data_IF_516454811656
#
_entry.id   IF_516454811656
#
_cell.length_a   1.000
_cell.length_b   1.000
_cell.length_c   1.000
_cell.angle_alpha   90.00
_cell.angle_beta   90.00
_cell.angle_gamma   90.00
#
_symmetry.space_group_name_H-M   'P 1'
#
loop_
_entity.id
_entity.type
_entity.pdbx_description
1 polymer ?
#
# COMPACT_ATOMS: atom_id res chain seq x y z
N UNK A 1 -17.66 -3.62 -3.73
CA UNK A 1 -16.52 -3.11 -3.17
C UNK A 1 -16.85 -2.25 -1.98
N UNK A 2 -15.98 -2.52 -0.85
CA UNK A 2 -16.40 -1.82 0.66
C UNK A 2 -15.32 -1.32 1.25
N UNK A 3 -14.32 -1.98 1.00
CA UNK A 3 -13.10 -1.00 1.32
C UNK A 3 -11.42 -1.29 0.25
N UNK A 4 -10.83 -0.63 0.41
CA UNK A 4 -9.83 -0.26 -0.29
C UNK A 4 -8.19 -1.07 0.86
N UNK A 5 -7.94 -1.66 0.68
CA UNK A 5 -6.24 -1.93 1.30
C UNK A 5 -5.45 -1.42 0.45
N UNK A 6 -4.50 -0.25 0.70
CA UNK A 6 -3.56 0.09 0.51
C UNK A 6 -2.38 -0.34 0.97
N UNK A 7 -1.07 -0.50 0.51
CA UNK A 7 -0.12 -1.22 0.51
C UNK A 7 1.08 -0.09 0.33
N UNK A 8 1.30 0.92 1.26
CA UNK A 8 2.03 1.88 0.45
C UNK A 8 3.65 1.67 -0.32
N UNK A 9 4.14 0.34 -0.10
CA UNK A 9 5.12 0.13 -1.05
C UNK A 9 6.66 0.23 -0.19
N UNK A 10 7.45 0.88 -0.57
CA UNK A 10 8.96 1.22 0.07
C UNK A 10 8.39 2.48 0.99
N UNK A 11 9.07 2.28 2.17
CA UNK A 11 9.07 3.29 3.54
C UNK A 11 9.41 4.20 3.09
N UNK A 12 10.78 4.47 2.28
CA UNK A 12 11.79 5.47 2.14
C UNK A 12 11.09 6.08 0.29
N UNK A 13 10.31 5.91 -0.02
CA UNK A 13 9.47 6.01 -1.51
C UNK A 13 8.40 7.09 -1.29
N UNK A 14 7.84 7.59 -2.21
CA UNK A 14 6.56 7.86 -2.25
C UNK A 14 5.24 7.55 -1.62
N UNK A 15 4.75 6.67 -1.57
CA UNK A 15 4.07 5.29 -1.35
C UNK A 15 2.84 5.97 0.17
N UNK A 16 4.01 5.85 1.30
CA UNK A 16 3.79 6.90 2.75
C UNK A 16 2.97 8.95 2.42
N UNK A 17 4.00 9.81 1.43
CA UNK A 17 3.52 10.51 1.28
C UNK A 17 2.32 10.77 0.65
N UNK A 18 1.93 9.79 -0.60
CA UNK A 18 0.76 10.15 -1.20
C UNK A 18 -0.26 9.98 -0.65
N UNK A 19 -0.44 9.09 0.64
CA UNK A 19 -1.85 8.43 1.73
C UNK A 19 -1.74 9.78 2.37
N UNK A 20 -0.39 10.58 3.23
CA UNK A 20 -0.85 11.50 4.33
C UNK A 20 -1.30 12.63 3.51
N UNK A 21 -0.80 12.96 2.21
CA UNK A 21 -1.82 14.43 1.58
C UNK A 21 -3.06 13.74 1.34
N UNK A 22 -3.12 13.04 0.78
CA UNK A 22 -4.93 12.46 0.54
C UNK A 22 -5.44 12.56 2.14
N UNK A 23 -5.12 11.93 2.91
CA UNK A 23 -5.91 11.82 4.25
C UNK A 23 -5.74 13.36 4.73
N UNK A 24 -4.85 14.55 4.32
CA UNK A 24 -5.01 15.64 4.63
C UNK A 24 -5.61 16.43 3.92
N UNK A 25 -6.47 15.86 2.95
CA UNK A 25 -7.09 16.86 1.99
C UNK A 25 -8.72 16.50 2.07
N UNK A 26 -9.90 17.46 1.49
CA UNK A 26 -10.97 17.58 1.78
C UNK A 26 -11.27 16.19 0.87
N UNK A 27 -11.03 15.85 -0.37
CA UNK A 27 -11.04 14.77 -1.41
C UNK A 27 -11.48 13.12 -0.30
N UNK A 28 -10.10 13.19 0.57
CA UNK A 28 -10.30 12.19 1.49
C UNK A 28 -11.74 11.86 2.36
N UNK A 29 -12.65 12.52 3.19
CA UNK A 29 -13.75 12.20 3.19
C UNK A 29 -15.43 12.46 2.08
N UNK A 30 -14.82 12.85 0.80
CA UNK A 30 -15.57 12.73 -0.34
C UNK A 30 -15.39 10.93 -0.37
N UNK A 31 -14.51 10.49 -0.66
CA UNK A 31 -14.18 8.81 -0.91
C UNK A 31 -15.33 8.17 -0.59
N UNK A 32 -16.46 7.78 -0.85
CA UNK A 32 -17.52 6.93 -0.66
C UNK A 32 -16.73 5.66 -0.13
N UNK A 33 -15.57 5.08 -0.88
CA UNK A 33 -15.32 3.52 -0.30
C UNK A 33 -13.85 4.15 0.90
N UNK A 34 -14.01 3.35 2.07
CA UNK A 34 -12.95 3.61 3.25
C UNK A 34 -11.83 2.91 2.65
N UNK A 35 -10.66 3.43 3.14
CA UNK A 35 -8.85 2.64 3.09
C UNK A 35 -8.67 2.27 3.96
N UNK A 36 -8.36 1.00 4.16
CA UNK A 36 -7.30 1.09 5.49
C UNK A 36 -5.89 1.06 4.69
N UNK A 37 -4.99 1.18 5.52
CA UNK A 37 -3.56 1.27 5.35
C UNK A 37 -2.53 0.03 6.03
N UNK A 38 -2.11 -0.53 5.33
CA UNK A 38 -0.88 -1.45 5.82
C UNK A 38 0.54 -0.91 5.98
N UNK A 39 1.28 -0.79 7.43
CA UNK A 39 2.17 -0.16 7.34
C UNK A 39 2.63 0.18 9.01
N UNK A 40 3.57 0.90 9.29
CA UNK A 40 3.79 1.45 10.45
C UNK A 40 3.72 2.52 10.76
N UNK A 41 2.91 2.64 12.13
CA UNK A 41 2.56 3.77 12.08
C UNK A 41 3.62 5.05 12.82
N UNK A 42 5.03 4.48 13.16
CA UNK A 42 5.64 5.34 13.15
C UNK A 42 6.34 6.15 11.91
N UNK A 43 6.26 5.45 11.16
CA UNK A 43 6.64 5.83 9.74
C UNK A 43 6.01 7.12 9.14
N UNK A 44 5.08 6.37 9.56
CA UNK A 44 3.76 7.50 8.87
C UNK A 44 3.74 8.99 9.50
N UNK A 45 3.58 8.97 10.63
CA UNK A 45 4.21 10.06 12.13
C UNK A 45 4.85 10.73 11.46
N UNK A 46 6.29 10.40 11.41
CA UNK A 46 7.00 11.28 11.46
C UNK A 46 7.35 11.37 9.67
N UNK A 47 7.08 11.02 9.18
CA UNK A 47 6.84 11.00 7.53
C UNK A 47 5.49 12.48 7.24
N UNK A 48 4.73 12.51 8.41
CA UNK A 48 3.55 13.66 8.57
C UNK A 48 4.40 15.27 9.05
N UNK A 49 5.42 14.64 9.82
CA UNK A 49 6.09 15.90 10.18
C UNK A 49 6.77 16.59 9.71
N UNK A 50 7.44 15.61 8.73
CA UNK A 50 8.50 16.56 7.08
C UNK A 50 7.37 16.71 6.75
N UNK A 51 6.13 16.11 6.12
CA UNK A 51 5.38 16.65 5.05
C UNK A 51 4.64 18.36 5.39
N UNK A 52 4.92 18.64 7.15
CA UNK A 52 4.13 19.42 7.64
C UNK A 52 2.59 19.00 7.76
N UNK A 53 1.75 18.19 7.92
CA UNK A 53 0.95 17.39 7.94
C UNK A 53 -0.03 16.85 9.48
N UNK A 54 -0.76 17.93 9.58
CA UNK A 54 -1.38 17.50 10.76
C UNK A 54 -2.45 15.61 10.65
N UNK A 55 -1.62 14.76 11.17
CA UNK A 55 -2.75 13.27 11.00
C UNK A 55 -3.00 12.63 12.33
N UNK A 56 -3.76 11.81 12.38
CA UNK A 56 -4.05 11.05 13.30
C UNK A 56 -4.02 9.35 13.01
N UNK A 57 -3.22 8.60 13.74
CA UNK A 57 -3.26 7.30 13.43
C UNK A 57 -4.51 6.22 13.69
N UNK A 58 -5.65 5.68 13.52
CA UNK A 58 -6.13 4.87 13.96
C UNK A 58 -6.09 3.33 13.68
N UNK A 59 -5.54 3.12 14.70
CA UNK A 59 -4.58 1.57 14.63
C UNK A 59 -6.00 0.57 14.63
N UNK A 60 -5.44 -0.17 13.67
CA UNK A 60 -7.04 -1.54 14.25
C UNK A 60 -6.79 -2.90 13.91
N UNK A 61 -6.93 -4.15 14.23
CA UNK A 61 -7.19 -5.35 13.67
C UNK A 61 -7.46 -5.44 12.33
N UNK A 62 -7.01 -6.80 11.74
CA UNK A 62 -7.25 -6.79 10.45
C UNK A 62 -9.04 -7.80 10.51
N UNK A 63 -9.75 -8.00 11.42
CA UNK A 63 -10.84 -8.40 11.78
C UNK A 63 -11.78 -7.25 12.00
N UNK A 64 -11.20 -6.02 12.13
CA UNK A 64 -12.19 -4.84 12.30
C UNK A 64 -12.90 -4.51 11.38
N UNK A 65 -14.00 -3.71 11.37
CA UNK A 65 -14.83 -3.25 10.13
C UNK A 65 -14.31 -2.18 9.93
N UNK A 66 -13.85 -1.54 9.21
CA UNK A 66 -13.13 -0.32 8.37
C UNK A 66 -14.12 0.74 8.57
N UNK A 67 -13.89 2.02 9.18
CA UNK A 67 -14.75 2.71 9.11
C UNK A 67 -15.08 4.18 7.71
N UNK A 68 -15.96 4.71 7.28
CA UNK A 68 -15.68 5.82 6.82
C UNK A 68 -14.18 6.78 6.68
N UNK A 69 -13.74 7.40 5.69
CA UNK A 69 -12.58 7.84 6.00
C UNK A 69 -12.93 9.40 6.34
N UNK A 70 -12.13 9.86 7.41
CA UNK A 70 -12.34 11.23 8.22
C UNK A 70 -10.93 12.10 8.03
N UNK A 71 -11.37 13.20 7.86
CA UNK A 71 -10.14 14.22 7.69
C UNK A 71 -9.27 13.79 8.42
N UNK A 72 -7.79 13.64 8.18
CA UNK A 72 -6.60 13.64 8.89
C UNK A 72 -6.66 12.20 9.85
N UNK A 73 -7.49 11.61 9.55
CA UNK A 73 -7.27 10.17 10.05
C UNK A 73 -6.90 8.68 8.80
N UNK A 74 -6.05 8.30 9.55
CA UNK A 74 -5.66 7.10 8.54
C UNK A 74 -5.86 6.24 9.25
N UNK A 75 -6.37 5.15 9.13
CA UNK A 75 -7.00 3.69 9.76
C UNK A 75 -5.84 2.76 9.18
N UNK A 76 -4.87 1.96 10.56
CA UNK A 76 -3.94 1.57 9.59
C UNK A 76 -3.48 0.23 10.69
N UNK A 77 -3.25 -0.86 9.71
CA UNK A 77 -2.64 -2.18 10.47
C UNK A 77 -1.27 -2.24 10.44
N UNK A 78 -0.92 -2.36 11.83
CA UNK A 78 0.39 -2.87 11.44
C UNK A 78 0.94 -4.26 11.17
N UNK A 79 1.46 -5.23 10.42
CA UNK A 79 2.16 -5.95 10.15
C UNK A 79 3.35 -6.77 10.81
N UNK A 80 4.51 -5.24 10.11
CA UNK A 80 5.65 -5.01 10.35
C UNK A 80 6.36 -3.40 10.88
N UNK A 81 7.21 -3.70 11.67
CA UNK A 81 8.07 -2.40 11.63
C UNK A 81 8.85 -1.82 10.32
N UNK A 82 9.48 -0.92 10.41
CA UNK A 82 10.44 -0.38 9.09
C UNK A 82 11.57 -0.09 10.36
N UNK A 83 12.67 -0.23 9.75
CA UNK A 83 13.81 0.60 10.09
C UNK A 83 13.69 1.95 10.28
N UNK A 84 14.66 2.54 10.41
CA UNK A 84 14.18 4.22 10.10
C UNK A 84 14.75 4.46 8.67
N UNK A 85 14.15 5.37 8.29
CA UNK A 85 13.82 5.89 7.00
C UNK A 85 13.88 6.91 6.79
N UNK A 86 15.46 7.25 5.61
CA UNK A 86 15.21 9.01 5.18
C UNK A 86 14.41 8.69 4.02
N UNK A 87 13.97 10.17 3.54
CA UNK A 87 12.76 10.07 2.49
C UNK A 87 13.68 10.43 1.53
N UNK A 88 13.50 9.42 0.52
CA UNK A 88 14.59 9.32 -1.36
C UNK A 88 15.63 8.75 -1.05
N UNK A 89 15.79 8.16 0.13
CA UNK A 89 17.34 6.89 0.33
C UNK A 89 16.74 5.65 0.15
N UNK A 90 17.00 4.96 -0.56
CA UNK A 90 16.63 3.25 -0.57
C UNK A 90 17.60 2.62 0.84
N UNK A 91 16.97 1.93 1.61
CA UNK A 91 17.52 0.86 2.25
C UNK A 91 16.68 -0.54 1.77
N UNK A 92 17.64 -1.35 1.91
CA UNK A 92 18.14 -3.02 1.73
C UNK A 92 17.33 -3.44 3.00
N UNK A 93 17.70 -3.16 4.03
CA UNK A 93 16.91 -3.29 5.66
C UNK A 93 15.22 -3.49 5.36
N UNK A 94 14.79 -2.50 4.72
CA UNK A 94 13.30 -2.04 4.45
C UNK A 94 12.70 -3.25 3.44
N UNK A 95 13.38 -3.97 3.38
CA UNK A 95 12.87 -5.08 1.62
C UNK A 95 12.25 -6.07 2.19
N UNK A 96 12.45 -6.62 3.35
CA UNK A 96 11.44 -7.31 4.28
C UNK A 96 10.04 -6.90 4.74
N UNK A 97 10.20 -5.87 5.51
CA UNK A 97 9.32 -4.71 5.55
C UNK A 97 8.42 -4.51 4.07
N UNK A 98 8.45 -4.64 3.14
CA UNK A 98 7.77 -4.12 2.35
C UNK A 98 7.08 -5.54 1.70
N UNK A 99 7.97 -6.38 1.23
CA UNK A 99 7.18 -7.98 1.04
C UNK A 99 6.11 -8.42 2.07
N UNK A 100 6.61 -8.04 3.27
CA UNK A 100 5.78 -8.47 4.44
C UNK A 100 3.67 -7.91 4.37
N UNK A 101 3.73 -6.54 4.44
CA UNK A 101 2.96 -5.51 4.04
C UNK A 101 2.15 -6.12 2.63
N UNK A 102 3.09 -6.35 1.64
CA UNK A 102 2.27 -6.50 0.26
C UNK A 102 1.85 -7.53 0.06
N UNK A 103 2.65 -9.05 1.39
CA UNK A 103 2.00 -10.14 1.09
C UNK A 103 0.87 -10.07 2.06
N UNK A 104 0.55 -9.89 3.19
CA UNK A 104 -0.46 -9.65 3.86
C UNK A 104 -2.08 -8.97 3.23
N UNK A 105 -1.46 -7.40 2.49
CA UNK A 105 -2.70 -6.65 1.73
C UNK A 105 -3.26 -7.80 1.10
N UNK A 106 -2.02 -8.07 -0.15
CA UNK A 106 -2.61 -9.68 -1.05
C UNK A 106 -3.96 -10.73 -0.46
N UNK A 107 -3.15 -10.94 0.78
CA UNK A 107 -3.67 -12.32 1.20
C UNK A 107 -5.40 -11.93 1.91
N UNK A 108 -5.39 -10.53 2.68
CA UNK A 108 -6.88 -10.12 3.45
C UNK A 108 -7.26 -9.53 2.14
N UNK A 109 -7.06 -9.06 0.95
CA UNK A 109 -7.92 -8.72 -0.26
C UNK A 109 -8.24 -10.13 -0.89
N UNK A 110 -7.23 -11.30 -0.65
CA UNK A 110 -8.24 -12.41 -1.42
C UNK A 110 -9.40 -12.81 -0.34
N UNK A 111 -8.86 -12.66 0.76
CA UNK A 111 -10.13 -13.47 1.96
C UNK A 111 -11.33 -12.63 1.78
N UNK A 112 -11.13 -11.43 1.62
CA UNK A 112 -12.20 -10.35 1.82
C UNK A 112 -12.97 -9.99 -0.07
N UNK A 113 -13.72 -10.87 -0.50
CA UNK A 113 -13.90 -10.53 -2.22
C UNK A 113 -14.61 -9.45 -2.05
N UNK A 114 -15.06 -8.24 -1.10
CA UNK A 114 -15.32 -7.14 -1.52
C UNK A 114 -14.18 -5.91 -0.73
N UNK A 115 -13.14 -6.47 -1.03
CA UNK A 115 -11.87 -5.42 -0.88
C UNK A 115 -11.36 -5.34 -1.94
N UNK A 116 -10.68 -3.92 -2.40
CA UNK A 116 -9.36 -4.29 -3.52
C UNK A 116 -8.29 -3.72 -3.02
N UNK A 117 -7.48 -4.31 -3.76
CA UNK A 117 -5.63 -3.88 -3.44
C UNK A 117 -5.47 -2.62 -4.04
N UNK A 118 -4.78 -1.70 -3.97
CA UNK A 118 -4.26 -0.22 -4.24
C UNK A 118 -2.65 -0.60 -3.84
N UNK A 119 -2.05 -0.77 -4.66
CA UNK A 119 -0.19 -0.37 -4.28
C UNK A 119 0.24 0.78 -4.42
N UNK A 120 1.37 1.18 -3.60
CA UNK A 120 2.23 1.86 -3.76
C UNK A 120 3.46 1.53 -4.42
N UNK A 121 4.40 2.54 -5.22
CA UNK A 121 5.51 2.22 -6.04
C UNK A 121 6.48 1.39 -4.70
N UNK A 122 7.39 0.36 -5.08
CA UNK A 122 8.18 -0.19 -4.51
C UNK A 122 9.36 -0.32 -5.20
N UNK A 123 10.76 -0.65 -4.86
CA UNK A 123 12.26 -0.77 -5.22
C UNK A 123 12.20 -1.86 -5.68
N UNK A 124 12.41 -2.61 -7.01
CA UNK A 124 12.70 -3.91 -7.17
C UNK A 124 14.10 -4.14 -6.91
N UNK A 125 15.03 -2.95 -6.89
CA UNK A 125 16.55 -3.60 -6.30
C UNK A 125 16.78 -3.64 -5.21
N UNK A 126 15.52 -3.21 -3.80
CA UNK A 126 15.88 -3.49 -2.49
C UNK A 126 15.34 -5.11 -2.00
N UNK A 127 14.13 -5.35 -2.75
CA UNK A 127 13.72 -6.71 -2.85
C UNK A 127 14.66 -7.91 -3.44
N UNK A 128 15.21 -7.55 -4.46
CA UNK A 128 15.95 -8.56 -5.20
C UNK A 128 17.10 -8.94 -4.21
N UNK A 129 17.82 -7.59 -2.87
CA UNK A 129 18.47 -8.08 -2.45
C UNK A 129 17.61 -9.30 -1.40
N UNK A 130 16.77 -9.46 -1.47
CA UNK A 130 16.54 -10.47 -0.31
C UNK A 130 15.56 -11.97 -1.02
N UNK A 131 14.85 -11.42 -2.25
CA UNK A 131 14.29 -12.55 -2.80
C UNK A 131 15.01 -12.18 -4.16
N UNK A 132 15.71 -13.07 -4.75
CA UNK A 132 16.43 -13.01 -5.67
C UNK A 132 14.88 -13.41 -7.08
N UNK A 133 14.12 -14.16 -7.43
CA UNK A 133 12.58 -14.37 -7.73
C UNK A 133 11.87 -13.31 -8.14
N UNK A 134 11.95 -12.36 -7.42
CA UNK A 134 10.89 -11.21 -7.43
C UNK A 134 11.31 -10.55 -8.67
N UNK A 135 10.12 -10.29 -9.53
CA UNK A 135 10.16 -9.72 -11.11
C UNK A 135 9.26 -8.52 -10.86
N UNK A 136 8.40 -8.12 -10.51
CA UNK A 136 7.56 -6.97 -9.72
C UNK A 136 6.12 -7.24 -9.33
N UNK A 137 5.50 -6.40 -8.98
CA UNK A 137 3.98 -6.52 -8.51
C UNK A 137 3.28 -7.52 -9.28
N UNK A 138 3.18 -7.62 -10.47
CA UNK A 138 2.14 -8.48 -11.56
C UNK A 138 2.98 -9.98 -10.98
N UNK A 139 3.83 -10.07 -11.17
CA UNK A 139 4.15 -11.77 -11.01
C UNK A 139 3.95 -12.21 -9.60
N UNK A 140 4.58 -11.09 -8.80
CA UNK A 140 4.20 -11.84 -7.60
C UNK A 140 3.08 -11.66 -6.49
N UNK A 141 2.16 -10.98 -7.35
CA UNK A 141 0.66 -11.10 -7.09
C UNK A 141 0.19 -12.53 -7.73
N UNK A 142 0.48 -12.31 -9.22
CA UNK A 142 -0.36 -13.94 -9.69
C UNK A 142 0.08 -15.26 -8.89
N UNK A 143 1.63 -14.87 -8.59
CA UNK A 143 2.21 -16.33 -7.37
C UNK A 143 1.30 -16.54 -6.45
N UNK A 144 1.28 -15.10 -5.85
CA UNK A 144 0.74 -15.64 -4.26
C UNK A 144 -1.08 -16.29 -4.33
N UNK A 145 -1.79 -15.54 -5.54
CA UNK A 145 -3.09 -15.68 -5.97
C UNK A 145 -3.36 -17.00 -6.77
N UNK A 146 -2.28 -17.72 -7.15
CA UNK A 146 -2.25 -18.91 -7.99
C UNK A 146 -3.17 -18.46 -9.33
N UNK A 147 -2.74 -17.63 -9.80
CA UNK A 147 -3.20 -17.38 -10.96
C UNK A 147 -2.60 -17.67 -12.16
N UNK A 148 -3.73 -18.01 -12.77
CA UNK A 148 -3.18 -18.70 -14.23
C UNK A 148 -2.20 -18.17 -15.02
N UNK A 149 -3.03 -17.10 -15.47
CA UNK A 149 -2.77 -15.72 -16.11
C UNK A 149 -2.96 -14.81 -15.62
N UNK A 150 -2.20 -13.62 -16.08
CA UNK A 150 -2.11 -12.26 -15.47
C UNK A 150 -1.96 -10.86 -16.55
N UNK A 151 -3.36 -10.10 -16.97
CA UNK A 151 -3.25 -9.03 -17.40
C UNK A 151 -3.25 -7.69 -17.54
N UNK A 152 -1.90 -7.06 -17.61
CA UNK A 152 -1.78 -5.77 -16.66
C UNK A 152 -3.15 -4.93 -18.19
N UNK A 153 -3.08 -4.03 -17.83
CA UNK A 153 -4.51 -3.06 -18.42
C UNK A 153 -3.69 -1.88 -17.81
N UNK A 154 -3.90 -0.66 -18.86
CA UNK A 154 -3.51 0.70 -18.41
C UNK A 154 -5.16 1.18 -18.91
N UNK A 155 -5.74 1.98 -18.05
CA UNK A 155 -7.54 2.81 -18.24
C UNK A 155 -7.00 3.47 -18.23
N UNK A 156 -8.40 4.71 -18.54
CA UNK A 156 -8.78 5.79 -18.46
C UNK A 156 -9.91 5.85 -19.05
N UNK A 157 -10.51 7.08 -18.94
CA UNK A 157 -12.10 7.17 -19.20
C UNK A 157 -12.70 6.85 -20.42
N UNK A 158 -11.90 7.17 -21.35
CA UNK A 158 -11.72 7.24 -22.41
C UNK A 158 -11.19 5.95 -23.49
N UNK A 159 -10.04 5.65 -22.99
CA UNK A 159 -9.32 4.32 -23.42
C UNK A 159 -8.89 3.05 -22.61
N UNK A 160 -9.35 1.98 -22.43
CA UNK A 160 -8.48 0.46 -21.80
C UNK A 160 -7.26 0.15 -22.72
N UNK A 161 -6.20 -0.63 -22.28
CA UNK A 161 -5.19 -1.16 -23.55
C UNK A 161 -4.53 -2.44 -22.04
N UNK A 162 -5.12 -3.35 -22.71
CA UNK A 162 -4.62 -4.82 -21.97
C UNK A 162 -3.35 -4.65 -23.12
N UNK A 163 -2.17 -5.41 -22.30
CA UNK A 163 -1.25 -6.05 -22.52
C UNK A 163 -1.08 -7.53 -22.41
N UNK A 164 -0.95 -7.91 -23.99
CA UNK A 164 -1.13 -9.39 -24.44
C UNK A 164 0.50 -9.86 -23.90
N UNK A 165 1.52 -9.52 -23.56
CA UNK A 165 2.77 -9.13 -23.03
C UNK A 165 3.35 -8.13 -22.76
N UNK A 166 4.19 -8.67 -21.25
CA UNK A 166 4.90 -7.29 -20.41
C UNK A 166 6.45 -7.84 -20.44
#
# INVERSE_FOLDING_TARGET
>A
MKKIIYSPGDPSGIGPDLIIKLASSKMWEDLKIPIVVIGDSNLFLDRAKLLKKKIKIYKQDSTDKVKKNHAGVIQLITVSRCQNTDAGKLDTNNAKYVLNNLNFSIKQTLFDKEAALVTGPISKENIISIDKSFMGHTEYIKNITKSKDVLMMLASDQLKVALATT
#
